data_IF_620295283351
#
_entry.id   IF_620295283351
#
_cell.length_a   1.000
_cell.length_b   1.000
_cell.length_c   1.000
_cell.angle_alpha   90.00
_cell.angle_beta   90.00
_cell.angle_gamma   90.00
#
_symmetry.space_group_name_H-M   'P 1'
#
loop_
_entity.id
_entity.type
_entity.pdbx_description
1 polymer ?
#
# COMPACT_ATOMS: atom_id res chain seq x y z
N UNK A 1 -37.77 -22.78 -2.55
CA UNK A 1 -36.59 -21.20 -3.29
C UNK A 1 -36.28 -21.46 -2.21
N UNK A 2 -35.08 -21.28 -2.06
CA UNK A 2 -33.89 -20.77 -0.67
C UNK A 2 -33.30 -19.96 -1.55
N UNK A 3 -32.85 -18.66 -1.13
CA UNK A 3 -31.48 -17.90 -1.37
C UNK A 3 -30.00 -18.31 -0.73
N UNK A 4 -29.04 -18.38 -1.49
CA UNK A 4 -27.99 -18.60 -1.44
C UNK A 4 -27.54 -17.88 -0.25
N UNK A 5 -26.70 -18.17 0.68
CA UNK A 5 -25.81 -17.05 1.46
C UNK A 5 -24.10 -17.76 1.52
N UNK A 6 -23.60 -16.94 0.99
CA UNK A 6 -22.05 -16.82 0.74
C UNK A 6 -21.35 -16.77 2.21
N UNK A 7 -20.40 -17.78 2.70
CA UNK A 7 -19.99 -17.98 4.06
C UNK A 7 -18.43 -17.54 3.68
N UNK A 8 -17.64 -15.95 3.87
CA UNK A 8 -16.75 -15.77 4.14
C UNK A 8 -16.10 -15.55 5.38
N UNK A 9 -14.58 -16.26 5.72
CA UNK A 9 -14.41 -15.89 6.93
C UNK A 9 -12.78 -15.89 7.08
N UNK A 10 -12.22 -14.93 6.86
CA UNK A 10 -10.73 -14.64 7.43
C UNK A 10 -10.42 -13.69 8.36
N UNK A 11 -9.56 -14.69 9.55
CA UNK A 11 -8.71 -13.34 10.11
C UNK A 11 -7.84 -14.51 11.13
N UNK A 12 -6.66 -14.21 11.26
CA UNK A 12 -5.48 -14.78 12.05
C UNK A 12 -5.17 -16.38 11.76
N UNK A 13 -4.59 -16.12 10.52
CA UNK A 13 -3.37 -17.22 10.36
C UNK A 13 -2.62 -16.11 9.13
N UNK A 14 -1.84 -15.16 8.72
CA UNK A 14 -0.73 -15.39 7.91
C UNK A 14 1.02 -15.42 8.41
N UNK A 15 1.18 -17.52 8.62
CA UNK A 15 2.01 -17.49 8.29
C UNK A 15 2.01 -17.99 7.20
N UNK A 16 3.01 -17.89 6.04
CA UNK A 16 3.57 -18.17 4.79
C UNK A 16 3.04 -19.66 4.49
N UNK A 17 1.99 -19.98 4.23
CA UNK A 17 2.45 -21.65 3.56
C UNK A 17 2.68 -21.81 2.10
N UNK A 18 4.52 -21.87 1.89
CA UNK A 18 4.72 -22.36 1.14
C UNK A 18 4.65 -23.65 0.18
N UNK A 19 3.88 -24.23 -0.46
CA UNK A 19 4.27 -25.49 -1.41
C UNK A 19 3.50 -26.67 -1.08
N UNK A 20 3.28 -27.66 -2.00
CA UNK A 20 2.84 -29.16 -2.38
C UNK A 20 1.39 -29.58 -2.20
N UNK A 21 1.05 -29.97 -3.61
CA UNK A 21 -0.10 -30.78 -3.89
C UNK A 21 0.38 -32.07 -3.35
N UNK A 22 -0.44 -33.14 -2.43
CA UNK A 22 -0.77 -34.34 -2.49
C UNK A 22 -2.17 -35.05 -2.34
N UNK A 23 -2.62 -35.76 -2.34
CA UNK A 23 -3.99 -36.33 -2.48
C UNK A 23 -4.73 -37.01 -1.21
N UNK A 24 -5.57 -37.00 -0.98
CA UNK A 24 -6.52 -37.82 -0.02
C UNK A 24 -7.74 -37.15 0.55
N UNK A 25 -8.26 -37.40 0.53
CA UNK A 25 -9.94 -36.73 1.23
C UNK A 25 -10.09 -37.73 2.09
N UNK A 26 -10.67 -36.37 3.43
CA UNK A 26 -11.64 -36.97 4.50
C UNK A 26 -12.47 -36.09 4.59
N UNK A 27 -13.61 -36.30 5.41
CA UNK A 27 -14.92 -34.81 5.28
C UNK A 27 -14.73 -34.35 7.09
N UNK A 28 -14.58 -33.32 7.25
CA UNK A 28 -14.84 -32.57 8.53
C UNK A 28 -16.19 -32.26 8.94
N UNK A 29 -16.45 -32.17 10.43
CA UNK A 29 -18.07 -32.23 10.73
C UNK A 29 -18.35 -31.32 10.70
N UNK A 30 -19.92 -31.44 10.75
CA UNK A 30 -20.85 -30.14 10.68
C UNK A 30 -20.61 -28.84 12.36
N UNK A 31 -19.84 -27.73 12.24
CA UNK A 31 -20.40 -26.36 13.67
C UNK A 31 -21.59 -25.49 13.60
N UNK A 32 -22.39 -25.72 13.64
CA UNK A 32 -23.18 -24.59 13.93
C UNK A 32 -22.89 -23.65 14.66
N UNK A 33 -22.12 -22.08 14.27
CA UNK A 33 -22.15 -21.17 15.56
C UNK A 33 -22.93 -19.56 14.67
N UNK A 34 -23.99 -19.27 15.30
CA UNK A 34 -24.87 -18.56 15.57
C UNK A 34 -24.44 -17.24 15.26
N UNK A 35 -24.42 -16.41 14.19
CA UNK A 35 -24.33 -15.09 13.84
C UNK A 35 -24.98 -14.13 15.12
N UNK A 36 -23.66 -13.40 15.55
CA UNK A 36 -23.56 -12.39 16.14
C UNK A 36 -23.26 -11.12 15.84
N UNK A 37 -24.06 -9.93 14.74
CA UNK A 37 -23.09 -8.65 14.63
C UNK A 37 -22.05 -8.77 15.66
N UNK A 38 -20.82 -8.30 15.24
CA UNK A 38 -19.98 -7.24 16.36
C UNK A 38 -20.43 -5.83 16.67
N UNK A 39 -21.04 -5.87 18.23
CA UNK A 39 -21.61 -4.81 18.79
C UNK A 39 -20.79 -3.88 19.52
N UNK A 40 -19.71 -4.44 18.98
CA UNK A 40 -18.66 -3.82 19.71
C UNK A 40 -17.92 -2.37 19.48
N UNK A 41 -17.99 -2.28 18.06
CA UNK A 41 -17.23 -0.80 17.58
C UNK A 41 -17.25 0.11 18.03
N UNK A 42 -18.58 0.77 18.86
CA UNK A 42 -18.87 1.32 19.62
C UNK A 42 -18.69 1.62 21.21
N UNK A 43 -17.85 0.40 21.69
CA UNK A 43 -17.38 0.03 22.98
C UNK A 43 -16.71 0.96 23.63
N UNK A 44 -17.14 1.58 24.97
CA UNK A 44 -16.17 3.05 25.34
C UNK A 44 -14.71 2.48 25.75
N UNK A 45 -13.90 3.21 25.09
CA UNK A 45 -12.13 2.62 25.44
C UNK A 45 -12.45 2.82 26.89
N UNK A 46 -11.26 1.77 27.87
CA UNK A 46 -11.55 1.61 28.65
C UNK A 46 -10.59 3.35 29.38
N UNK A 47 -11.28 3.75 30.41
CA UNK A 47 -10.30 4.90 31.43
C UNK A 47 -9.53 4.71 32.14
N UNK A 48 -8.19 5.13 32.11
CA UNK A 48 -7.10 4.54 33.31
C UNK A 48 -6.78 5.97 33.52
N UNK A 49 -6.60 5.79 34.90
CA UNK A 49 -6.21 6.50 36.23
C UNK A 49 -5.21 7.11 36.32
N UNK A 50 -4.62 8.31 36.66
CA UNK A 50 -3.20 8.61 36.33
C UNK A 50 -1.98 7.56 36.68
N UNK A 51 -2.24 7.45 38.29
CA UNK A 51 -1.16 5.95 38.45
C UNK A 51 -1.11 4.86 37.87
N UNK A 52 -1.74 4.64 36.80
CA UNK A 52 -1.66 3.78 35.75
C UNK A 52 -0.87 4.38 34.61
N UNK A 53 -0.81 5.37 34.49
CA UNK A 53 0.36 5.64 33.56
C UNK A 53 1.84 6.25 33.84
N UNK A 54 2.35 6.02 32.51
CA UNK A 54 3.82 6.55 32.55
C UNK A 54 3.89 7.86 33.50
N UNK A 55 4.98 8.13 34.08
CA UNK A 55 5.42 8.85 35.86
C UNK A 55 5.65 10.43 34.90
N UNK A 56 6.25 10.32 33.69
CA UNK A 56 6.54 10.82 33.18
C UNK A 56 5.70 12.24 32.51
N UNK A 57 4.29 11.55 32.67
CA UNK A 57 2.95 12.74 32.77
C UNK A 57 2.50 13.03 33.92
N UNK A 58 2.79 12.89 35.03
CA UNK A 58 1.70 12.77 36.12
C UNK A 58 2.21 14.62 36.68
N UNK A 59 2.84 15.25 36.65
CA UNK A 59 3.42 16.70 36.90
C UNK A 59 2.67 17.56 35.65
N UNK A 60 2.25 17.13 34.61
CA UNK A 60 1.72 17.78 33.35
C UNK A 60 0.28 18.51 33.46
N UNK A 61 -0.22 19.34 32.64
CA UNK A 61 -1.64 19.58 33.21
C UNK A 61 -2.39 18.91 32.22
N UNK A 62 -3.74 18.52 32.53
CA UNK A 62 -4.90 17.97 31.74
C UNK A 62 -4.93 18.76 30.53
N UNK A 63 -4.42 18.67 29.16
CA UNK A 63 -5.22 19.15 28.21
C UNK A 63 -6.37 19.33 28.02
N UNK A 64 -7.47 18.55 28.79
CA UNK A 64 -9.00 18.77 28.49
C UNK A 64 -8.89 19.75 28.86
N UNK A 65 -8.75 20.34 29.97
CA UNK A 65 -9.27 21.53 30.81
C UNK A 65 -9.54 22.46 30.17
N UNK A 66 -8.60 22.40 28.84
CA UNK A 66 -8.28 23.90 27.93
C UNK A 66 -9.48 23.90 27.21
N UNK A 67 -9.96 22.72 26.87
CA UNK A 67 -10.52 22.15 25.47
C UNK A 67 -11.91 22.43 26.03
N UNK A 68 -12.50 22.23 27.51
CA UNK A 68 -13.89 22.50 28.07
C UNK A 68 -14.29 23.61 28.18
N UNK A 69 -12.78 24.46 28.45
CA UNK A 69 -13.12 26.00 28.63
C UNK A 69 -13.42 26.62 27.63
N UNK A 70 -12.92 26.47 26.45
CA UNK A 70 -13.05 26.94 24.88
C UNK A 70 -14.36 27.12 24.66
N UNK A 71 -15.19 28.07 24.34
CA UNK A 71 -16.31 28.46 23.41
C UNK A 71 -16.46 27.28 22.07
N UNK A 72 -17.41 26.39 21.97
CA UNK A 72 -17.86 25.68 20.71
C UNK A 72 -17.76 26.35 19.43
N UNK A 73 -17.08 26.60 18.63
CA UNK A 73 -16.62 27.04 17.14
C UNK A 73 -15.49 27.78 17.43
N UNK A 74 -14.81 28.39 18.55
CA UNK A 74 -14.05 29.08 18.88
C UNK A 74 -12.62 28.81 18.15
N UNK A 75 -11.45 29.33 18.55
CA UNK A 75 -9.74 28.27 18.39
C UNK A 75 -8.95 28.69 19.94
N UNK A 76 -8.89 27.39 19.89
CA UNK A 76 -7.65 27.34 20.78
C UNK A 76 -6.76 27.35 20.58
N UNK A 77 -6.14 28.15 21.22
CA UNK A 77 -3.86 28.82 21.01
C UNK A 77 -3.65 28.55 22.07
N UNK A 78 -3.47 26.93 22.56
CA UNK A 78 -2.69 26.85 24.12
C UNK A 78 -1.64 27.56 24.20
N UNK A 79 -0.81 27.75 25.49
CA UNK A 79 0.43 28.30 25.40
C UNK A 79 1.11 27.19 25.27
N UNK A 80 2.92 27.22 24.96
CA UNK A 80 3.92 26.42 24.38
C UNK A 80 3.94 25.58 25.95
N UNK A 81 3.89 24.16 25.64
CA UNK A 81 4.45 23.06 26.54
C UNK A 81 3.59 21.63 26.56
N UNK A 82 4.17 21.03 27.60
CA UNK A 82 3.68 19.56 27.44
C UNK A 82 2.38 19.40 28.32
N UNK A 83 1.75 18.33 28.00
CA UNK A 83 0.23 18.06 28.57
C UNK A 83 -0.18 17.01 28.72
N UNK A 84 -1.20 16.72 29.90
CA UNK A 84 -1.65 15.06 30.04
C UNK A 84 -2.49 14.70 29.19
N UNK A 85 -2.56 13.93 28.41
CA UNK A 85 -3.64 13.41 27.74
C UNK A 85 -4.52 12.73 29.13
N UNK A 86 -5.48 11.66 28.62
CA UNK A 86 -6.17 11.91 27.24
C UNK A 86 -7.11 13.26 26.69
N UNK A 87 -7.60 13.16 25.61
CA UNK A 87 -8.46 14.18 25.17
C UNK A 87 -9.61 14.01 24.59
N UNK A 88 -10.85 14.18 24.73
CA UNK A 88 -11.77 13.84 24.37
C UNK A 88 -12.72 15.26 23.58
N UNK A 89 -12.69 15.58 22.17
CA UNK A 89 -13.39 16.88 21.37
C UNK A 89 -14.59 16.32 21.48
N UNK A 90 -15.65 17.05 21.90
CA UNK A 90 -17.10 16.66 21.23
C UNK A 90 -17.93 17.69 21.35
N UNK A 91 -17.21 18.73 20.60
CA UNK A 91 -17.80 20.09 20.27
C UNK A 91 -17.10 20.35 19.05
N UNK A 92 -17.47 21.49 17.78
CA UNK A 92 -16.40 21.86 16.93
C UNK A 92 -15.31 22.93 17.47
N UNK A 93 -14.20 22.73 17.32
CA UNK A 93 -13.27 23.08 17.75
C UNK A 93 -12.07 23.45 16.87
N UNK A 94 -11.50 24.74 16.50
CA UNK A 94 -9.92 24.39 15.95
C UNK A 94 -9.08 24.70 17.35
N UNK A 95 -8.20 23.92 17.05
CA UNK A 95 -6.88 23.71 18.07
C UNK A 95 -5.64 23.73 17.41
N UNK A 96 -5.00 24.77 17.85
CA UNK A 96 -4.02 25.25 17.10
C UNK A 96 -2.54 25.72 17.97
N UNK A 97 -2.00 24.58 18.02
CA UNK A 97 -0.47 24.30 19.36
C UNK A 97 0.66 25.20 18.50
N UNK A 98 0.17 25.73 17.06
CA UNK A 98 1.80 26.08 16.77
C UNK A 98 3.14 25.51 16.51
N UNK A 99 2.67 24.03 16.32
CA UNK A 99 4.34 23.18 16.84
C UNK A 99 5.10 23.00 18.11
N UNK A 100 4.19 23.72 18.76
CA UNK A 100 5.15 23.77 20.03
C UNK A 100 3.97 23.55 21.74
N UNK A 101 3.01 22.23 21.19
CA UNK A 101 2.15 21.80 22.13
C UNK A 101 2.53 20.19 21.79
N UNK A 102 2.56 19.42 23.13
CA UNK A 102 3.01 17.94 23.01
C UNK A 102 1.74 17.72 24.01
N UNK A 103 0.88 16.48 23.48
CA UNK A 103 0.06 15.72 24.21
C UNK A 103 0.31 14.67 24.22
N UNK A 104 0.75 13.85 25.69
CA UNK A 104 1.38 12.83 26.46
C UNK A 104 -0.04 11.97 27.12
N UNK A 105 -0.54 10.95 26.48
CA UNK A 105 -1.10 9.98 27.15
C UNK A 105 -0.59 9.18 28.19
N UNK A 106 0.69 9.01 28.47
CA UNK A 106 1.34 8.20 29.49
C UNK A 106 1.49 6.78 28.94
N UNK A 107 1.21 6.57 27.86
CA UNK A 107 1.57 4.91 27.47
C UNK A 107 0.28 3.66 28.04
N UNK A 108 -0.73 4.58 27.91
CA UNK A 108 -2.03 4.10 28.49
C UNK A 108 -2.96 4.72 27.37
N UNK A 109 -4.19 3.96 26.30
CA UNK A 109 -5.39 4.18 25.89
C UNK A 109 -4.97 5.01 24.84
N UNK A 110 -6.10 5.61 24.22
CA UNK A 110 -6.07 7.06 22.86
C UNK A 110 -5.42 8.21 23.52
N UNK A 111 -4.67 8.92 23.03
CA UNK A 111 -4.20 10.21 23.11
C UNK A 111 -4.98 11.09 22.89
N UNK A 112 -6.03 11.00 22.12
CA UNK A 112 -6.32 12.56 21.11
C UNK A 112 -7.88 11.50 20.52
N UNK A 113 -9.06 11.70 20.64
CA UNK A 113 -10.22 11.96 20.22
C UNK A 113 -11.09 12.89 19.61
N UNK A 114 -11.29 12.89 18.36
CA UNK A 114 -12.53 13.69 17.53
C UNK A 114 -13.77 13.11 17.74
N UNK A 115 -14.79 13.43 17.95
CA UNK A 115 -16.06 13.49 18.71
C UNK A 115 -17.06 14.01 18.07
N UNK A 116 -15.94 15.20 17.05
CA UNK A 116 -17.62 16.10 16.70
C UNK A 116 -17.15 16.35 15.43
N UNK A 117 -18.24 16.92 14.76
CA UNK A 117 -18.18 17.50 13.17
C UNK A 117 -17.19 18.64 13.06
N UNK A 118 -16.52 19.08 12.15
CA UNK A 118 -15.85 20.45 11.59
C UNK A 118 -15.12 21.02 12.15
N UNK A 119 -14.46 20.23 13.82
CA UNK A 119 -13.13 20.25 13.96
C UNK A 119 -11.69 20.38 13.39
N UNK A 120 -10.87 21.13 13.84
CA UNK A 120 -9.14 21.51 13.37
C UNK A 120 -8.56 21.12 14.43
N UNK A 121 -7.49 20.08 14.07
CA UNK A 121 -6.56 19.53 15.43
C UNK A 121 -5.29 20.43 14.47
N UNK A 122 -4.13 20.98 14.33
CA UNK A 122 -3.05 21.61 13.95
C UNK A 122 -2.14 21.51 14.90
N UNK A 123 -0.89 21.36 14.19
CA UNK A 123 0.58 21.80 15.24
C UNK A 123 0.51 21.35 16.47
N UNK A 124 0.25 19.95 16.54
CA UNK A 124 0.75 19.83 17.75
C UNK A 124 1.50 17.64 17.78
N UNK A 125 2.14 17.45 18.85
CA UNK A 125 2.73 16.46 18.81
C UNK A 125 2.02 15.57 19.24
N UNK A 126 1.21 14.56 19.29
CA UNK A 126 0.27 13.31 19.81
C UNK A 126 1.47 12.24 20.51
N UNK A 127 1.51 11.88 21.39
CA UNK A 127 2.70 10.56 22.03
C UNK A 127 2.09 9.78 22.75
N UNK A 128 2.61 8.53 23.19
CA UNK A 128 2.37 7.78 24.52
C UNK A 128 1.04 7.28 24.16
N UNK A 129 0.63 6.57 23.39
CA UNK A 129 -0.39 6.17 23.36
C UNK A 129 -0.48 4.83 24.09
N UNK A 130 -1.05 3.49 24.06
CA UNK A 130 -1.10 2.56 25.06
C UNK A 130 -0.49 1.64 23.84
N UNK A 131 -0.40 0.40 24.33
CA UNK A 131 0.07 -1.07 23.43
C UNK A 131 -1.26 -2.18 22.94
N UNK A 132 -2.23 -2.04 23.50
CA UNK A 132 -3.76 -2.20 22.94
C UNK A 132 -3.92 -2.48 21.75
N UNK A 133 -4.34 -3.83 21.24
CA UNK A 133 -4.48 -3.86 19.62
C UNK A 133 -5.71 -4.21 19.93
N UNK A 134 -6.71 -4.58 20.78
CA UNK A 134 -8.18 -4.74 20.92
C UNK A 134 -8.69 -3.61 21.07
N UNK A 135 -8.18 -2.65 21.28
CA UNK A 135 -8.92 -1.32 21.85
C UNK A 135 -7.93 -0.44 20.79
N UNK A 136 -7.47 -0.74 19.92
CA UNK A 136 -6.57 0.12 18.70
C UNK A 136 -6.32 1.40 19.66
N UNK A 137 -5.07 1.14 20.82
CA UNK A 137 -4.64 2.27 20.88
C UNK A 137 -3.96 3.76 20.30
N UNK A 138 -4.51 4.63 19.94
CA UNK A 138 -4.08 4.99 18.60
C UNK A 138 -3.63 6.71 19.79
N UNK A 139 -2.99 7.47 18.95
CA UNK A 139 -2.53 9.18 19.05
C UNK A 139 -4.01 9.89 18.62
N UNK A 140 -4.11 9.70 17.38
CA UNK A 140 -4.88 10.50 17.28
C UNK A 140 -6.56 9.21 16.60
N UNK A 141 -7.33 9.47 17.25
CA UNK A 141 -8.97 8.71 16.61
C UNK A 141 -10.14 10.18 16.40
N UNK A 142 -10.25 10.07 14.86
CA UNK A 142 -11.54 10.65 14.21
C UNK A 142 -13.04 10.10 14.32
N UNK A 143 -13.77 10.23 14.87
CA UNK A 143 -15.34 9.72 14.56
C UNK A 143 -16.44 10.72 14.04
N UNK A 144 -15.76 11.86 14.12
CA UNK A 144 -16.69 12.36 13.23
C UNK A 144 -16.45 13.29 12.15
N UNK A 145 -17.13 13.97 10.83
CA UNK A 145 -17.15 14.38 9.92
C UNK A 145 -16.56 16.06 9.39
N UNK A 146 -15.82 15.82 8.16
CA UNK A 146 -15.58 17.08 8.03
C UNK A 146 -14.51 18.18 8.82
N UNK A 147 -13.70 17.17 9.49
CA UNK A 147 -12.96 17.73 10.19
C UNK A 147 -11.36 17.63 9.53
N UNK A 148 -10.17 18.67 10.10
CA UNK A 148 -9.23 18.78 9.43
C UNK A 148 -7.83 18.36 10.69
N UNK A 149 -7.08 17.00 10.23
CA UNK A 149 -6.34 16.77 11.10
C UNK A 149 -4.82 17.20 10.35
N UNK A 150 -4.50 18.20 10.69
CA UNK A 150 -2.76 18.53 9.90
C UNK A 150 -1.52 19.27 10.55
N UNK A 151 -0.05 18.71 9.70
CA UNK A 151 0.75 19.52 10.63
C UNK A 151 1.04 18.57 11.77
N UNK A 152 0.78 17.50 12.37
CA UNK A 152 0.99 17.09 13.08
C UNK A 152 2.07 16.05 13.42
N UNK A 153 2.48 15.63 14.42
CA UNK A 153 3.64 14.92 14.60
C UNK A 153 3.00 14.33 15.52
N UNK A 154 3.57 12.52 15.25
CA UNK A 154 2.65 11.10 16.05
C UNK A 154 3.89 10.20 15.89
N UNK A 155 4.25 9.92 17.32
CA UNK A 155 5.82 9.27 17.33
C UNK A 155 5.38 8.46 18.83
N UNK A 156 6.01 7.25 18.82
CA UNK A 156 5.16 6.53 20.45
C UNK A 156 4.04 6.20 20.40
N UNK A 157 3.59 6.02 19.26
CA UNK A 157 2.30 5.58 19.36
C UNK A 157 2.01 3.77 18.73
N UNK A 158 0.70 3.24 19.42
CA UNK A 158 0.66 1.84 18.54
C UNK A 158 0.11 2.17 17.33
N UNK A 159 -1.22 2.91 17.11
CA UNK A 159 -2.15 3.39 15.71
C UNK A 159 -1.33 4.42 15.73
N UNK A 160 -1.32 4.91 14.72
CA UNK A 160 -0.87 7.01 14.71
C UNK A 160 -2.41 7.31 14.18
N UNK A 161 -3.22 7.86 13.05
CA UNK A 161 -4.41 8.25 12.85
C UNK A 161 -5.21 7.34 12.35
N UNK A 162 -6.36 7.25 13.19
CA UNK A 162 -7.31 6.14 12.88
C UNK A 162 -8.78 6.86 12.68
N UNK A 163 -9.27 6.65 11.64
CA UNK A 163 -10.57 7.10 10.83
C UNK A 163 -11.75 6.06 11.19
N UNK A 164 -12.45 6.23 11.68
CA UNK A 164 -13.85 5.50 12.43
C UNK A 164 -15.33 6.00 11.65
N UNK A 165 -15.67 5.26 10.84
CA UNK A 165 -16.94 5.99 10.59
C UNK A 165 -16.91 7.10 10.09
N UNK A 166 -15.67 7.92 9.58
CA UNK A 166 -15.71 9.09 9.38
C UNK A 166 -15.55 9.70 8.18
N UNK A 167 -16.39 10.62 7.90
CA UNK A 167 -16.38 10.63 6.24
C UNK A 167 -15.90 12.36 6.01
N UNK A 168 -15.50 12.87 4.96
CA UNK A 168 -15.37 13.97 4.27
C UNK A 168 -13.77 14.70 5.00
N UNK A 169 -13.19 13.95 5.32
CA UNK A 169 -12.08 14.66 6.20
C UNK A 169 -11.03 14.95 5.69
N UNK A 170 -10.27 15.98 5.80
CA UNK A 170 -9.01 15.97 5.87
C UNK A 170 -7.70 15.33 6.67
N UNK A 171 -6.56 14.84 6.02
CA UNK A 171 -5.90 14.37 7.33
C UNK A 171 -4.58 14.59 6.28
N UNK A 172 -3.44 16.13 6.44
CA UNK A 172 -2.19 16.61 5.66
C UNK A 172 -1.13 16.74 6.34
N UNK A 173 -0.23 16.31 5.63
CA UNK A 173 1.14 16.92 6.10
C UNK A 173 0.93 16.45 7.56
N UNK A 174 1.03 15.45 7.76
CA UNK A 174 1.39 15.14 9.00
C UNK A 174 2.75 14.21 9.02
N UNK A 175 3.42 13.96 10.17
CA UNK A 175 4.42 12.73 10.36
C UNK A 175 4.05 12.03 11.18
N UNK A 176 4.03 10.55 11.53
CA UNK A 176 3.60 9.35 11.58
C UNK A 176 4.88 8.61 11.94
N UNK A 177 5.48 8.22 13.21
CA UNK A 177 6.27 6.87 13.29
C UNK A 177 5.37 6.20 14.50
N UNK A 178 5.59 4.76 14.53
CA UNK A 178 5.07 4.13 15.53
C UNK A 178 6.28 3.90 16.34
N UNK A 179 5.40 2.65 18.08
CA UNK A 179 6.35 2.42 18.99
C UNK A 179 7.83 1.73 18.31
N UNK A 180 8.71 2.03 18.65
CA UNK A 180 10.35 1.07 18.26
C UNK A 180 10.11 -0.42 19.05
N UNK A 181 9.02 -0.83 18.32
CA UNK A 181 8.77 -2.46 18.88
C UNK A 181 8.39 -3.26 16.66
N UNK A 182 9.38 -4.28 16.91
CA UNK A 182 9.38 -4.95 15.63
C UNK A 182 8.20 -5.22 14.82
N UNK A 183 7.92 -5.14 13.87
CA UNK A 183 7.26 -4.74 12.40
C UNK A 183 5.98 -5.06 12.58
N UNK A 184 6.09 -6.93 12.92
CA UNK A 184 4.88 -7.48 13.03
C UNK A 184 3.75 -7.11 14.26
N UNK A 185 4.32 -6.08 15.26
CA UNK A 185 3.46 -6.30 16.61
C UNK A 185 2.99 -4.38 16.59
N UNK A 186 3.55 -3.96 15.49
CA UNK A 186 3.12 -2.33 15.53
C UNK A 186 2.17 -1.98 14.74
N UNK A 187 1.24 -1.52 15.40
CA UNK A 187 -0.44 -1.09 14.84
C UNK A 187 -0.38 0.02 13.64
N UNK A 188 -1.08 0.19 13.23
CA UNK A 188 -1.22 0.75 11.81
C UNK A 188 -1.43 2.51 12.07
N UNK A 189 -0.31 2.87 10.48
CA UNK A 189 0.00 4.80 11.14
C UNK A 189 -0.99 5.01 10.98
N UNK A 190 -1.18 4.88 9.83
CA UNK A 190 -3.02 5.54 9.75
C UNK A 190 -3.93 5.01 8.67
N UNK A 191 -5.17 4.69 9.52
CA UNK A 191 -6.37 3.34 9.01
C UNK A 191 -7.67 4.68 8.82
N UNK A 192 -8.22 3.57 7.64
CA UNK A 192 -9.45 4.34 7.06
C UNK A 192 -10.00 3.01 7.57
N UNK A 193 -11.44 3.14 8.07
CA UNK A 193 -12.52 2.30 8.66
C UNK A 193 -13.88 2.80 8.49
N UNK A 194 -14.37 1.97 7.65
CA UNK A 194 -15.55 2.32 7.07
C UNK A 194 -15.81 4.32 7.00
N UNK A 195 -14.81 4.95 5.78
CA UNK A 195 -14.43 6.02 6.31
C UNK A 195 -14.65 6.55 5.07
N UNK A 196 -15.62 7.70 4.16
CA UNK A 196 -15.68 7.21 2.77
C UNK A 196 -15.32 8.67 2.24
N UNK A 197 -15.28 9.16 1.01
CA UNK A 197 -14.43 10.62 0.70
C UNK A 197 -13.59 11.48 1.41
N UNK A 198 -12.68 10.71 2.45
CA UNK A 198 -11.60 11.79 2.94
C UNK A 198 -10.74 12.02 2.08
N UNK A 199 -9.40 13.23 2.23
CA UNK A 199 -8.30 13.41 1.67
C UNK A 199 -7.10 13.24 2.58
N UNK A 200 -6.39 12.20 1.91
CA UNK A 200 -4.98 11.88 2.60
C UNK A 200 -4.09 12.55 2.12
N UNK A 201 -3.68 13.43 2.31
CA UNK A 201 -2.63 14.30 0.79
C UNK A 201 -1.02 14.52 1.92
N UNK A 202 -0.09 14.54 1.40
CA UNK A 202 1.58 14.61 1.97
C UNK A 202 1.51 14.47 3.14
N UNK A 203 1.06 13.30 3.73
CA UNK A 203 1.58 13.01 5.16
C UNK A 203 2.56 12.25 4.91
N UNK A 204 3.76 11.81 5.81
CA UNK A 204 4.91 11.18 5.91
C UNK A 204 4.60 10.22 7.24
N UNK A 205 4.15 8.95 6.54
CA UNK A 205 4.40 7.21 7.22
C UNK A 205 5.82 6.61 7.40
N UNK A 206 6.37 6.84 8.20
CA UNK A 206 7.67 6.23 8.47
C UNK A 206 7.81 5.12 9.81
N UNK A 207 8.60 4.20 9.78
CA UNK A 207 8.70 2.97 10.87
C UNK A 207 7.25 2.91 10.84
N UNK A 208 6.10 2.83 10.66
CA UNK A 208 5.06 2.06 10.85
C UNK A 208 4.42 0.64 10.60
N UNK A 209 3.49 0.23 10.57
CA UNK A 209 2.71 -0.98 10.30
C UNK A 209 2.45 -1.00 8.77
N UNK A 210 1.38 -0.62 8.45
CA UNK A 210 0.40 -0.36 7.28
C UNK A 210 -0.27 1.51 7.18
N UNK A 211 -0.15 1.78 6.19
CA UNK A 211 -1.86 2.35 5.68
C UNK A 211 -2.59 1.70 5.12
N UNK A 212 -4.03 1.23 6.06
CA UNK A 212 -5.26 0.37 5.97
C UNK A 212 -6.49 1.61 5.10
N UNK A 213 -7.03 0.97 4.30
CA UNK A 213 -8.38 1.25 4.06
C UNK A 213 -9.19 -0.37 3.46
N UNK A 214 -10.45 0.31 4.61
CA UNK A 214 -11.10 -0.81 4.79
C UNK A 214 -12.02 -0.30 4.53
N UNK A 215 -13.42 -0.88 3.90
CA UNK A 215 -14.54 -0.80 3.69
C UNK A 215 -14.62 0.96 3.94
N UNK A 216 -13.58 1.48 2.62
CA UNK A 216 -13.68 3.18 2.79
C UNK A 216 -13.29 3.47 1.07
N UNK A 217 -14.58 3.62 0.53
CA UNK A 217 -14.67 3.66 -0.52
C UNK A 217 -14.48 5.53 -1.15
N UNK A 218 -14.11 5.84 -2.41
CA UNK A 218 -14.33 7.37 -2.53
C UNK A 218 -13.10 7.87 -1.90
N UNK A 219 -12.14 7.34 -1.16
CA UNK A 219 -11.00 8.81 -1.05
C UNK A 219 -10.08 9.09 -1.89
N UNK A 220 -9.28 9.80 -1.29
CA UNK A 220 -8.33 10.45 -2.56
C UNK A 220 -6.36 10.45 -1.49
N UNK A 221 -5.68 9.33 -2.23
CA UNK A 221 -4.92 9.09 -1.56
C UNK A 221 -3.51 9.86 -2.03
N UNK A 222 -2.75 10.61 -2.11
CA UNK A 222 -1.65 11.53 -3.14
C UNK A 222 -0.56 11.76 -2.05
N UNK A 223 0.21 12.54 -2.69
CA UNK A 223 1.69 12.91 -2.75
C UNK A 223 2.16 12.69 -1.12
N UNK A 224 2.02 11.62 -0.31
CA UNK A 224 2.58 10.53 0.71
C UNK A 224 3.26 10.17 0.46
N UNK A 225 4.08 10.26 1.16
CA UNK A 225 5.46 9.38 1.88
C UNK A 225 5.25 8.29 2.50
N UNK A 226 5.77 6.41 2.06
CA UNK A 226 5.53 5.89 2.91
C UNK A 226 7.14 4.77 3.03
N UNK A 227 7.44 4.76 4.36
CA UNK A 227 8.73 3.96 4.21
C UNK A 227 9.30 2.81 5.47
N UNK A 228 9.70 1.78 5.28
CA UNK A 228 10.38 1.17 6.13
C UNK A 228 9.04 0.27 6.77
N UNK A 229 7.90 0.64 6.09
CA UNK A 229 6.17 -0.43 6.45
C UNK A 229 6.01 -1.58 5.76
N UNK A 230 5.53 -2.19 6.34
CA UNK A 230 5.18 -3.74 5.81
C UNK A 230 3.94 -3.46 4.58
N UNK A 231 3.34 -2.84 4.69
CA UNK A 231 2.12 -1.92 3.15
C UNK A 231 2.45 -0.35 3.66
N UNK A 232 2.95 -0.17 2.62
CA UNK A 232 2.62 1.41 2.09
C UNK A 232 1.14 1.78 1.68
N UNK A 233 0.20 1.01 1.22
CA UNK A 233 -1.02 1.05 1.16
C UNK A 233 -1.44 -0.38 1.32
N UNK A 234 -2.82 -0.37 1.91
CA UNK A 234 -3.35 -2.21 2.05
C UNK A 234 -5.40 -1.77 1.93
N UNK A 235 -5.62 -1.70 0.88
CA UNK A 235 -6.79 -2.02 0.44
C UNK A 235 -7.90 -3.45 1.18
N UNK A 236 -8.90 -3.42 1.80
CA UNK A 236 -9.52 -4.26 2.29
C UNK A 236 -10.95 -3.93 1.48
N UNK A 237 -11.52 -4.31 0.70
CA UNK A 237 -13.09 -4.10 0.27
C UNK A 237 -13.31 -2.64 0.44
N UNK A 238 -12.39 -2.41 -0.23
CA UNK A 238 -12.35 -0.21 -0.43
C UNK A 238 -12.36 -0.10 -1.70
N UNK A 239 -13.34 0.45 -2.70
CA UNK A 239 -13.61 0.33 -3.86
C UNK A 239 -13.60 2.04 -4.44
N UNK A 240 -12.98 2.12 -5.74
CA UNK A 240 -13.11 3.50 -6.40
C UNK A 240 -12.53 4.23 -5.80
N UNK A 241 -11.03 4.28 -5.31
CA UNK A 241 -9.98 4.85 -4.66
C UNK A 241 -9.10 5.68 -5.17
N UNK A 242 -8.49 6.65 -5.25
CA UNK A 242 -7.23 7.35 -5.93
C UNK A 242 -6.08 7.23 -5.18
N UNK A 243 -5.01 6.39 -5.75
CA UNK A 243 -3.74 6.57 -5.18
C UNK A 243 -3.01 7.31 -6.16
N UNK A 244 -2.59 9.06 -6.21
CA UNK A 244 -1.53 9.18 -7.00
C UNK A 244 -0.26 10.49 -6.49
N UNK A 245 0.91 9.87 -7.01
CA UNK A 245 1.78 10.88 -6.98
C UNK A 245 2.57 10.13 -5.72
N UNK A 246 2.07 9.19 -4.93
CA UNK A 246 2.95 8.74 -3.88
C UNK A 246 3.68 7.97 -4.08
N UNK A 247 4.79 7.97 -2.57
CA UNK A 247 6.39 7.59 -2.89
C UNK A 247 6.80 6.43 -1.92
N UNK A 248 6.40 5.10 -2.12
CA UNK A 248 6.65 4.21 -1.51
C UNK A 248 8.46 3.87 -1.50
N UNK A 249 9.31 3.65 -0.35
CA UNK A 249 10.63 2.80 -0.84
C UNK A 249 10.73 2.31 0.96
N UNK A 250 11.25 1.29 0.60
CA UNK A 250 11.93 -0.01 1.64
C UNK A 250 11.02 -0.76 2.11
N UNK A 251 10.07 -0.89 1.70
CA UNK A 251 8.42 -1.80 2.29
C UNK A 251 8.54 -3.11 1.95
N UNK A 252 7.90 -3.55 3.04
CA UNK A 252 7.67 -5.01 2.07
C UNK A 252 6.98 -5.13 1.09
N UNK A 253 5.74 -4.50 1.05
CA UNK A 253 4.87 -3.73 0.03
C UNK A 253 4.35 -2.62 -0.38
N UNK A 254 4.49 -2.35 -1.82
CA UNK A 254 4.42 -0.95 -1.77
C UNK A 254 2.79 -0.39 -2.14
N UNK A 255 1.79 -1.36 -2.14
CA UNK A 255 0.79 -1.36 -2.75
C UNK A 255 0.02 -2.36 -2.66
N UNK A 256 -0.90 -3.08 -2.33
CA UNK A 256 -2.09 -4.05 -1.94
C UNK A 256 -3.40 -3.96 -2.33
N UNK A 257 -3.85 -4.23 -3.00
CA UNK A 257 -5.38 -4.35 -3.69
C UNK A 257 -6.14 -5.83 -3.07
N UNK A 258 -6.83 -5.29 -2.45
CA UNK A 258 -7.68 -6.92 -1.75
C UNK A 258 -8.85 -6.33 -2.09
N UNK A 259 -10.13 -7.71 -2.62
CA UNK A 259 -11.17 -8.13 -2.75
C UNK A 259 -12.35 -6.42 -3.07
N UNK A 260 -11.01 -5.65 -4.13
CA UNK A 260 -11.45 -4.04 -4.38
C UNK A 260 -11.28 -3.86 -5.86
N UNK A 261 -12.19 -2.95 -5.76
CA UNK A 261 -12.72 -2.85 -7.27
C UNK A 261 -12.61 -1.40 -7.28
N UNK A 262 -12.64 -0.84 -9.01
CA UNK A 262 -12.13 0.40 -9.38
C UNK A 262 -11.33 1.46 -8.82
N UNK A 263 -9.89 1.08 -8.15
CA UNK A 263 -9.07 1.61 -8.00
C UNK A 263 -8.10 1.95 -9.03
N UNK A 264 -7.65 3.65 -8.94
CA UNK A 264 -6.47 4.45 -9.56
C UNK A 264 -5.60 4.16 -8.90
N UNK A 265 -4.27 3.56 -9.48
CA UNK A 265 -3.30 3.80 -8.78
C UNK A 265 -2.46 4.63 -10.07
N UNK A 266 -1.97 5.87 -10.01
CA UNK A 266 -1.20 6.68 -11.06
C UNK A 266 0.19 7.70 -10.39
N UNK A 267 0.92 7.75 -11.46
CA UNK A 267 2.01 8.62 -11.35
C UNK A 267 2.73 8.40 -9.62
N UNK A 268 2.77 6.93 -8.71
CA UNK A 268 3.61 6.63 -7.95
C UNK A 268 4.77 5.88 -8.51
N UNK A 269 5.71 6.13 -7.23
CA UNK A 269 7.08 5.80 -7.38
C UNK A 269 7.41 4.57 -6.12
N UNK A 270 7.52 3.79 -6.55
CA UNK A 270 7.23 2.46 -5.83
C UNK A 270 8.95 1.45 -5.86
N UNK A 271 9.57 1.48 -4.63
CA UNK A 271 11.23 1.04 -4.94
C UNK A 271 11.58 0.15 -3.58
N UNK A 272 12.64 -0.77 -3.92
CA UNK A 272 13.03 -1.54 -3.15
C UNK A 272 11.73 -2.46 -1.86
N UNK A 273 11.05 -3.02 -3.17
CA UNK A 273 9.43 -3.76 -2.16
C UNK A 273 10.54 -5.22 -1.99
N UNK A 274 11.39 -5.31 -1.08
CA UNK A 274 12.00 -6.86 -1.36
C UNK A 274 11.67 -7.35 -0.18
N UNK A 275 12.87 -8.83 -0.20
CA UNK A 275 12.03 -9.74 0.66
C UNK A 275 11.18 -11.03 -0.07
N UNK A 276 11.38 -11.65 0.91
CA UNK A 276 10.41 -13.04 0.36
C UNK A 276 9.09 -12.65 -0.16
N UNK A 277 8.51 -11.66 0.50
CA UNK A 277 7.06 -11.89 0.30
C UNK A 277 6.88 -10.31 -0.67
N UNK A 278 8.02 -9.74 -1.03
CA UNK A 278 8.36 -8.33 -1.73
C UNK A 278 7.35 -7.88 -3.03
N UNK A 279 6.86 -7.22 -3.07
CA UNK A 279 5.97 -6.45 -4.27
C UNK A 279 5.88 -5.20 -4.17
N UNK A 280 6.13 -4.70 -5.63
CA UNK A 280 5.70 -3.48 -5.79
C UNK A 280 4.08 -3.04 -5.67
N UNK A 281 3.43 -3.43 -6.62
CA UNK A 281 2.03 -3.26 -6.74
C UNK A 281 1.53 -4.98 -6.19
N UNK A 282 0.48 -5.32 -5.42
CA UNK A 282 0.21 -6.75 -5.33
C UNK A 282 -1.60 -6.81 -5.47
N UNK A 283 -2.04 -7.50 -6.12
CA UNK A 283 -3.65 -7.96 -6.30
C UNK A 283 -3.74 -8.92 -6.08
N UNK A 284 -5.33 -9.50 -5.29
CA UNK A 284 -5.66 -10.37 -4.34
C UNK A 284 -7.34 -10.42 -4.75
N UNK A 285 -7.60 -10.85 -5.70
CA UNK A 285 -9.46 -10.78 -6.43
C UNK A 285 -9.77 -9.46 -6.35
N UNK A 286 -8.93 -8.60 -6.95
CA UNK A 286 -9.47 -7.19 -7.31
C UNK A 286 -10.15 -7.25 -8.87
N UNK A 287 -10.67 -6.31 -9.61
CA UNK A 287 -11.15 -5.68 -10.82
C UNK A 287 -11.45 -4.45 -10.68
N UNK A 288 -11.58 -3.90 -11.95
CA UNK A 288 -11.98 -2.72 -12.45
C UNK A 288 -10.73 -1.68 -12.23
N UNK A 289 -9.45 -1.95 -12.13
CA UNK A 289 -7.95 -1.23 -11.99
C UNK A 289 -7.16 -0.44 -12.64
N UNK A 290 -6.53 0.30 -12.34
CA UNK A 290 -6.16 0.86 -13.63
C UNK A 290 -4.70 1.37 -12.99
N UNK A 291 -3.59 0.68 -12.97
CA UNK A 291 -2.34 1.29 -12.77
C UNK A 291 -1.65 1.69 -13.98
N UNK A 292 -1.29 2.94 -13.96
CA UNK A 292 -0.63 4.06 -15.45
C UNK A 292 0.20 4.55 -14.25
N UNK A 293 1.54 4.99 -15.42
CA UNK A 293 2.70 5.86 -15.36
C UNK A 293 3.55 5.65 -13.87
N UNK A 294 3.30 4.57 -13.46
CA UNK A 294 3.75 4.15 -12.21
C UNK A 294 5.48 3.96 -12.51
N UNK A 295 6.18 4.71 -11.67
CA UNK A 295 7.62 4.28 -11.49
C UNK A 295 7.96 2.46 -10.54
N UNK A 296 8.18 1.59 -10.92
CA UNK A 296 7.75 0.10 -9.92
C UNK A 296 9.46 -0.19 -10.36
N UNK A 297 10.35 0.13 -9.14
CA UNK A 297 11.87 -0.03 -9.45
C UNK A 297 12.57 -0.85 -8.10
N UNK A 298 13.64 -1.64 -8.57
CA UNK A 298 13.90 -2.84 -7.99
C UNK A 298 13.02 -3.22 -6.73
N UNK A 299 11.84 -3.45 -6.68
CA UNK A 299 11.42 -4.60 -6.09
C UNK A 299 11.59 -6.11 -6.17
N UNK A 300 11.38 -7.09 -5.48
CA UNK A 300 11.16 -8.73 -5.92
C UNK A 300 10.61 -9.05 -6.90
N UNK A 301 9.03 -8.43 -6.69
CA UNK A 301 8.34 -8.71 -7.99
C UNK A 301 7.80 -7.39 -8.17
N UNK A 302 7.64 -6.43 -9.25
CA UNK A 302 7.00 -5.89 -9.88
C UNK A 302 5.44 -5.26 -9.51
N UNK A 303 4.78 -6.31 -9.96
CA UNK A 303 3.62 -6.60 -10.26
C UNK A 303 3.19 -7.70 -9.73
N UNK A 304 2.63 -8.19 -8.49
CA UNK A 304 1.93 -9.33 -8.53
C UNK A 304 0.44 -9.63 -8.51
N UNK A 305 -0.15 -10.97 -9.47
CA UNK A 305 -1.49 -10.67 -9.47
C UNK A 305 -2.35 -12.20 -9.75
N UNK A 306 -3.22 -12.13 -8.28
CA UNK A 306 -3.27 -13.20 -7.83
C UNK A 306 -5.00 -13.07 -7.80
N UNK A 307 -6.00 -14.14 -8.70
CA UNK A 307 -7.25 -14.32 -9.51
C UNK A 307 -7.99 -12.67 -9.41
N UNK A 308 -6.57 -12.31 -10.24
CA UNK A 308 -7.39 -10.75 -10.83
C UNK A 308 -7.00 -10.71 -11.96
N UNK A 309 -8.66 -10.18 -13.05
CA UNK A 309 -9.60 -9.71 -12.20
C UNK A 309 -10.18 -11.12 -11.56
N UNK A 310 -11.02 -10.48 -10.80
CA UNK A 310 -12.04 -11.44 -10.03
C UNK A 310 -13.63 -11.61 -10.60
N UNK A 311 -14.47 -10.18 -10.45
CA UNK A 311 -14.85 -10.22 -11.44
C UNK A 311 -15.31 -10.04 -12.82
N UNK A 312 -16.76 -11.24 -13.41
CA UNK A 312 -16.63 -11.52 -14.64
C UNK A 312 -16.55 -10.34 -15.40
N UNK A 313 -16.12 -10.26 -16.61
CA UNK A 313 -15.88 -9.41 -17.67
C UNK A 313 -15.63 -7.79 -17.13
N UNK A 314 -14.89 -7.68 -16.05
CA UNK A 314 -13.99 -6.92 -15.64
C UNK A 314 -12.18 -6.79 -15.95
N UNK A 315 -11.63 -5.89 -16.16
CA UNK A 315 -10.56 -5.22 -16.52
C UNK A 315 -9.49 -5.07 -15.60
N UNK A 316 -8.09 -5.56 -15.37
CA UNK A 316 -6.48 -4.58 -14.91
C UNK A 316 -6.17 -4.29 -16.27
N UNK A 317 -6.16 -2.69 -16.80
CA UNK A 317 -5.48 -1.90 -16.89
C UNK A 317 -4.01 -1.88 -16.49
N UNK A 318 -2.67 -1.76 -16.89
CA UNK A 318 -1.65 -2.12 -16.73
C UNK A 318 -0.74 -1.20 -18.01
N UNK A 319 -0.74 0.12 -17.98
CA UNK A 319 -0.21 0.81 -18.99
C UNK A 319 0.72 2.09 -18.59
N UNK A 320 1.52 2.54 -19.68
CA UNK A 320 2.59 3.94 -19.26
C UNK A 320 3.52 3.53 -17.98
N UNK A 321 3.41 2.36 -17.38
CA UNK A 321 4.42 1.97 -16.31
C UNK A 321 6.25 1.88 -16.92
N UNK A 322 6.68 2.45 -16.26
CA UNK A 322 8.27 1.79 -16.00
C UNK A 322 8.21 1.00 -15.07
N UNK A 323 8.23 -0.64 -15.28
CA UNK A 323 8.76 -1.72 -14.67
C UNK A 323 10.49 -2.08 -15.14
N UNK A 324 11.07 -1.95 -13.89
CA UNK A 324 11.90 -1.54 -14.02
C UNK A 324 13.05 -2.25 -13.14
N UNK A 325 13.96 -3.26 -13.39
CA UNK A 325 15.51 -3.67 -12.18
C UNK A 325 14.82 -4.22 -11.06
N UNK A 326 13.34 -5.21 -11.21
CA UNK A 326 12.80 -5.85 -10.59
C UNK A 326 13.38 -7.69 -10.70
N UNK A 327 13.21 -8.17 -9.98
CA UNK A 327 13.01 -9.66 -9.69
C UNK A 327 12.70 -10.39 -10.59
N UNK A 328 11.00 -9.77 -10.76
CA UNK A 328 10.38 -10.47 -11.54
C UNK A 328 9.28 -9.00 -11.95
N UNK A 329 9.14 -8.89 -13.22
CA UNK A 329 8.88 -7.32 -13.51
C UNK A 329 6.71 -7.71 -13.30
N UNK A 330 6.55 -8.89 -14.25
CA UNK A 330 5.09 -9.12 -13.55
C UNK A 330 5.21 -10.78 -13.12
N UNK A 331 4.51 -10.94 -11.68
CA UNK A 331 4.02 -12.57 -11.89
C UNK A 331 2.88 -12.60 -11.73
N UNK A 332 2.06 -13.47 -12.26
CA UNK A 332 0.70 -14.15 -12.59
C UNK A 332 0.93 -15.33 -11.48
N UNK A 333 0.23 -15.22 -10.29
CA UNK A 333 -0.15 -16.66 -9.77
C UNK A 333 -1.22 -17.81 -10.39
N UNK A 334 -1.99 -17.60 -11.23
CA UNK A 334 -2.53 -18.38 -12.55
C UNK A 334 -3.27 -17.77 -13.95
N UNK A 335 -3.44 -18.60 -14.47
CA UNK A 335 -3.79 -17.91 -16.44
C UNK A 335 -5.01 -16.92 -15.81
N UNK A 336 -5.26 -16.23 -14.94
CA UNK A 336 -6.97 -15.19 -15.22
C UNK A 336 -6.45 -14.04 -16.56
N UNK A 337 -7.84 -14.01 -17.07
CA UNK A 337 -7.78 -13.53 -18.34
C UNK A 337 -8.47 -12.04 -17.86
N UNK A 338 -8.03 -10.97 -18.88
CA UNK A 338 -8.38 -9.70 -18.46
C UNK A 338 -7.63 -8.79 -17.99
N UNK A 339 -6.63 -8.63 -18.07
CA UNK A 339 -5.37 -7.72 -18.03
C UNK A 339 -5.13 -7.73 -19.34
N UNK A 340 -4.83 -6.14 -19.65
CA UNK A 340 -4.47 -5.53 -20.81
C UNK A 340 -3.22 -4.82 -20.24
N UNK A 341 -2.11 -5.23 -20.84
CA UNK A 341 -0.90 -4.82 -20.20
C UNK A 341 -0.26 -3.92 -21.72
N UNK A 342 -0.58 -2.75 -22.14
CA UNK A 342 0.01 -1.81 -22.64
C UNK A 342 0.87 -0.94 -22.70
N UNK A 343 1.84 -0.52 -23.98
CA UNK A 343 2.84 0.54 -23.36
C UNK A 343 3.61 0.53 -21.93
N UNK A 344 3.94 -0.48 -21.58
CA UNK A 344 4.78 -0.28 -20.50
C UNK A 344 6.41 -0.18 -21.03
N UNK A 345 7.10 0.40 -20.52
CA UNK A 345 8.66 -0.16 -20.34
C UNK A 345 8.92 -0.60 -19.29
N UNK A 346 9.25 -2.37 -20.31
CA UNK A 346 10.04 -2.87 -19.11
C UNK A 346 11.54 -3.37 -19.39
N UNK A 347 12.08 -2.95 -18.32
CA UNK A 347 13.66 -2.68 -18.38
C UNK A 347 14.35 -3.40 -17.01
N UNK A 348 15.67 -4.17 -17.53
CA UNK A 348 16.41 -4.58 -16.68
C UNK A 348 15.66 -5.38 -15.78
N UNK A 349 14.04 -5.90 -15.82
CA UNK A 349 14.15 -6.92 -15.20
C UNK A 349 14.91 -8.23 -15.14
N UNK A 350 15.13 -9.19 -13.98
CA UNK A 350 15.52 -10.57 -14.04
C UNK A 350 14.95 -11.52 -14.75
N UNK A 351 13.81 -11.23 -14.56
CA UNK A 351 12.41 -12.16 -15.16
C UNK A 351 11.34 -10.96 -15.93
N UNK A 352 11.24 -10.81 -17.19
CA UNK A 352 10.10 -9.83 -17.26
C UNK A 352 8.46 -9.99 -17.59
N UNK A 353 8.30 -11.52 -17.47
CA UNK A 353 7.19 -11.70 -16.87
C UNK A 353 7.18 -13.59 -16.31
N UNK A 354 6.27 -14.25 -15.54
CA UNK A 354 6.32 -15.28 -14.69
C UNK A 354 4.72 -15.52 -14.63
N UNK A 355 4.70 -16.99 -14.38
CA UNK A 355 3.52 -17.79 -14.21
C UNK A 355 3.82 -18.70 -13.28
N UNK A 356 2.94 -18.78 -12.11
CA UNK A 356 3.09 -20.08 -11.44
C UNK A 356 2.48 -21.18 -12.25
N UNK A 357 2.74 -22.15 -11.53
CA UNK A 357 2.52 -23.62 -12.48
C UNK A 357 2.53 -23.80 -13.28
N UNK A 358 3.24 -23.51 -13.89
CA UNK A 358 3.50 -23.80 -15.39
C UNK A 358 2.66 -23.42 -16.23
N UNK A 359 1.70 -22.57 -15.84
CA UNK A 359 0.49 -21.68 -16.53
C UNK A 359 1.32 -20.48 -17.92
N UNK A 360 0.22 -19.97 -18.45
CA UNK A 360 0.61 -19.07 -19.82
C UNK A 360 0.08 -17.63 -19.49
N UNK A 361 0.33 -16.71 -19.75
CA UNK A 361 -0.18 -15.35 -19.58
C UNK A 361 -0.74 -15.06 -21.18
N UNK A 362 -0.85 -15.86 -22.28
CA UNK A 362 -1.17 -15.55 -24.16
C UNK A 362 -2.79 -15.16 -23.59
N UNK A 363 -3.54 -15.46 -22.72
CA UNK A 363 -5.00 -14.92 -22.88
C UNK A 363 -5.23 -13.51 -22.29
N UNK A 364 -4.53 -12.97 -21.64
CA UNK A 364 -4.15 -11.64 -21.19
C UNK A 364 -3.58 -10.60 -22.71
N UNK A 365 -4.39 -9.56 -22.72
CA UNK A 365 -3.57 -8.55 -23.73
C UNK A 365 -2.04 -8.33 -23.52
N UNK A 366 -1.54 -8.20 -24.22
CA UNK A 366 -0.11 -7.48 -24.99
C UNK A 366 -0.02 -7.10 -25.85
N UNK A 367 0.09 -5.45 -25.61
CA UNK A 367 0.45 -4.71 -27.55
C UNK A 367 1.15 -3.26 -26.64
N UNK A 368 2.29 -2.95 -27.57
CA UNK A 368 2.92 -1.66 -27.36
C UNK A 368 3.63 -1.53 -26.47
N UNK A 369 4.64 -2.82 -25.88
CA UNK A 369 5.14 -2.60 -24.74
C UNK A 369 6.58 -2.66 -25.34
N UNK A 370 7.70 -1.71 -24.56
CA UNK A 370 8.53 -1.79 -25.05
C UNK A 370 9.90 -2.73 -23.72
N UNK A 371 10.12 -3.42 -24.76
CA UNK A 371 11.00 -4.32 -24.18
C UNK A 371 12.48 -4.38 -24.13
N UNK A 372 13.64 -4.40 -23.15
CA UNK A 372 14.44 -4.63 -23.45
C UNK A 372 15.71 -5.31 -23.88
N UNK A 373 15.04 -6.35 -24.14
CA UNK A 373 15.27 -8.11 -24.55
C UNK A 373 14.76 -8.13 -26.50
N UNK A 374 14.07 -7.21 -26.33
CA UNK A 374 13.48 -7.14 -27.99
C UNK A 374 14.44 -7.43 -28.99
N UNK A 375 14.56 -8.48 -29.83
CA UNK A 375 15.51 -8.39 -30.72
C UNK A 375 15.15 -8.76 -32.08
N UNK A 376 13.70 -7.66 -32.38
CA UNK A 376 13.19 -7.80 -34.05
C UNK A 376 13.68 -6.06 -34.55
N UNK A 377 13.30 -5.94 -35.94
CA UNK A 377 13.65 -4.67 -36.46
C UNK A 377 12.23 -4.25 -36.71
N UNK A 378 12.03 -2.74 -36.82
CA UNK A 378 11.64 -1.87 -37.35
C UNK A 378 11.97 -1.41 -38.93
N UNK A 379 11.81 -1.84 -39.88
CA UNK A 379 12.15 -1.91 -41.15
C UNK A 379 11.15 -0.36 -42.27
N UNK A 380 9.95 -0.55 -41.75
CA UNK A 380 9.26 0.52 -41.89
C UNK A 380 8.98 1.92 -41.22
N UNK A 381 9.93 1.62 -40.22
CA UNK A 381 9.98 2.94 -39.34
C UNK A 381 9.24 3.64 -38.62
N UNK A 382 7.74 2.62 -37.99
CA UNK A 382 6.20 3.11 -37.58
C UNK A 382 6.89 2.94 -35.89
N UNK A 383 7.92 2.91 -35.61
CA UNK A 383 8.50 2.79 -34.48
C UNK A 383 7.75 1.52 -33.39
N UNK A 384 6.84 0.56 -34.11
CA UNK A 384 6.61 -0.84 -33.37
C UNK A 384 7.59 -1.67 -34.44
N UNK A 385 8.24 -2.94 -33.80
CA UNK A 385 8.36 -3.98 -34.17
C UNK A 385 7.78 -4.76 -35.30
N UNK A 386 8.61 -5.13 -36.23
CA UNK A 386 7.97 -6.07 -37.43
C UNK A 386 7.65 -7.61 -37.12
N UNK A 387 8.47 -8.05 -35.98
CA UNK A 387 7.90 -9.16 -35.53
C UNK A 387 7.79 -9.06 -34.13
N UNK A 388 6.65 -10.13 -33.54
CA UNK A 388 6.24 -10.23 -32.16
C UNK A 388 7.42 -10.38 -31.31
N UNK A 389 6.91 -9.93 -29.54
CA UNK A 389 7.89 -10.12 -29.07
C UNK A 389 6.93 -11.57 -28.02
N UNK A 390 7.78 -12.82 -27.79
CA UNK A 390 7.44 -13.81 -27.56
C UNK A 390 8.14 -13.71 -26.17
N UNK A 391 7.84 -14.29 -25.28
CA UNK A 391 8.36 -14.94 -24.14
C UNK A 391 8.27 -16.37 -24.09
N UNK A 392 9.13 -16.94 -24.08
CA UNK A 392 8.77 -18.76 -23.79
C UNK A 392 9.26 -19.17 -22.53
N UNK A 393 8.74 -20.25 -21.76
CA UNK A 393 9.28 -20.70 -20.66
C UNK A 393 9.73 -22.62 -20.96
N UNK A 394 11.04 -22.44 -20.92
CA UNK A 394 11.42 -23.79 -21.19
C UNK A 394 11.45 -24.94 -20.05
N UNK A 395 11.53 -26.16 -20.21
CA UNK A 395 10.93 -27.19 -19.30
C UNK A 395 12.10 -27.02 -18.03
N UNK A 396 13.39 -26.22 -18.57
CA UNK A 396 14.15 -26.82 -17.16
C UNK A 396 14.47 -25.62 -16.55
N UNK A 397 13.52 -24.65 -16.26
CA UNK A 397 13.78 -23.04 -15.60
C UNK A 397 13.67 -23.91 -13.66
N UNK A 398 14.81 -24.01 -13.47
CA UNK A 398 14.76 -24.33 -12.13
C UNK A 398 14.54 -22.86 -11.34
N UNK A 399 14.88 -21.60 -11.77
CA UNK A 399 14.80 -21.09 -11.20
C UNK A 399 13.34 -20.34 -10.97
N UNK A 400 12.44 -20.72 -11.69
CA UNK A 400 10.84 -20.32 -11.31
C UNK A 400 10.75 -21.51 -9.98
N UNK A 401 10.99 -22.79 -10.69
CA UNK A 401 10.65 -23.59 -9.31
C UNK A 401 11.36 -23.57 -8.13
N UNK A 402 12.81 -23.37 -8.22
CA UNK A 402 13.41 -23.36 -7.09
C UNK A 402 14.48 -21.80 -7.22
N UNK A 403 13.51 -20.52 -6.08
CA UNK A 403 14.07 -19.00 -6.18
C UNK A 403 15.64 -18.80 -6.19
N UNK A 404 16.09 -19.85 -5.40
CA UNK A 404 17.60 -19.61 -4.95
C UNK A 404 18.46 -19.96 -5.92
N UNK A 405 17.86 -20.61 -6.96
CA UNK A 405 18.67 -21.22 -8.37
C UNK A 405 19.19 -19.68 -8.97
N UNK A 406 18.54 -18.43 -8.63
CA UNK A 406 18.55 -17.49 -9.25
C UNK A 406 19.36 -17.16 -9.20
N UNK A 407 20.44 -17.26 -7.52
CA UNK A 407 21.68 -16.58 -7.55
C UNK A 407 22.75 -17.19 -8.51
N UNK A 408 23.00 -18.12 -9.19
CA UNK A 408 23.66 -18.49 -10.10
C UNK A 408 23.10 -18.30 -11.96
N UNK A 409 21.94 -17.71 -11.97
CA UNK A 409 21.60 -17.03 -13.37
C UNK A 409 22.68 -16.57 -14.30
N UNK A 410 23.76 -15.51 -13.75
CA UNK A 410 24.73 -14.96 -14.37
C UNK A 410 25.88 -15.76 -14.34
N UNK A 411 26.03 -17.17 -13.99
CA UNK A 411 26.92 -18.06 -14.10
C UNK A 411 26.86 -18.89 -15.64
N UNK A 412 28.57 -18.84 -15.67
CA UNK A 412 28.90 -19.27 -16.82
C UNK A 412 27.87 -20.29 -17.48
N UNK A 413 28.10 -21.41 -16.73
CA UNK A 413 27.24 -22.90 -16.89
C UNK A 413 25.56 -22.56 -17.27
N UNK A 414 25.33 -21.88 -16.62
CA UNK A 414 23.47 -21.29 -16.64
C UNK A 414 23.22 -20.63 -17.65
N UNK A 415 23.95 -19.90 -17.96
CA UNK A 415 24.07 -19.23 -19.73
C UNK A 415 24.20 -19.78 -20.86
N UNK A 416 25.23 -21.17 -20.49
CA UNK A 416 25.46 -22.44 -21.79
C UNK A 416 24.05 -23.18 -21.99
N UNK A 417 23.80 -23.20 -20.78
CA UNK A 417 22.25 -24.12 -20.32
C UNK A 417 21.36 -23.18 -21.72
N UNK A 418 21.04 -22.27 -20.77
CA UNK A 418 19.73 -21.21 -21.44
C UNK A 418 20.15 -20.95 -22.93
N UNK A 419 21.49 -21.40 -23.86
CA UNK A 419 21.92 -21.15 -25.09
C UNK A 419 20.94 -22.58 -25.80
N UNK A 420 21.62 -23.58 -24.65
CA UNK A 420 21.24 -25.13 -25.64
C UNK A 420 19.96 -25.00 -25.46
N UNK A 421 19.31 -24.82 -24.60
CA UNK A 421 17.72 -24.87 -24.11
C UNK A 421 16.90 -24.16 -25.42
N UNK A 422 17.58 -23.06 -25.67
CA UNK A 422 17.31 -22.23 -27.11
C UNK A 422 17.22 -22.71 -28.31
N UNK A 423 18.64 -23.36 -28.61
CA UNK A 423 18.82 -24.38 -29.63
C UNK A 423 18.17 -25.51 -30.03
N UNK A 424 18.21 -26.29 -28.91
CA UNK A 424 18.18 -27.88 -29.08
C UNK A 424 17.26 -28.00 -27.17
N UNK A 425 15.38 -27.74 -27.73
CA UNK A 425 15.20 -28.09 -26.69
C UNK A 425 14.39 -29.02 -26.55
N UNK A 426 14.63 -29.83 -25.43
CA UNK A 426 14.89 -31.48 -24.76
C UNK A 426 12.76 -31.19 -25.00
N UNK A 427 11.79 -30.41 -24.68
CA UNK A 427 10.62 -30.80 -24.96
C UNK A 427 10.16 -29.18 -25.58
N UNK A 428 9.21 -29.27 -26.15
CA UNK A 428 8.66 -27.74 -26.83
C UNK A 428 8.21 -26.66 -25.90
N UNK A 429 8.83 -25.80 -25.92
CA UNK A 429 8.90 -24.77 -25.14
C UNK A 429 7.07 -24.42 -24.60
N UNK A 430 6.98 -23.29 -23.60
CA UNK A 430 5.46 -23.21 -23.63
C UNK A 430 5.30 -21.58 -23.34
N UNK A 431 4.64 -21.04 -24.55
CA UNK A 431 4.27 -19.44 -24.86
C UNK A 431 3.66 -18.60 -23.83
N UNK A 432 4.74 -17.79 -22.67
CA UNK A 432 4.25 -17.43 -21.70
C UNK A 432 3.25 -16.09 -22.21
N UNK A 433 3.65 -15.70 -23.03
CA UNK A 433 2.85 -13.87 -23.54
C UNK A 433 3.48 -13.92 -24.95
N UNK A 434 2.35 -13.02 -25.64
CA UNK A 434 3.18 -12.44 -27.20
C UNK A 434 2.65 -10.97 -27.15
N UNK A 435 3.60 -10.14 -27.35
CA UNK A 435 2.69 -9.02 -27.32
C UNK A 435 3.47 -8.76 -28.94
N UNK A 436 1.88 -8.75 -29.77
CA UNK A 436 1.99 -8.51 -31.23
C UNK A 436 2.84 -7.03 -32.01
N UNK A 437 2.63 -6.14 -31.33
CA UNK A 437 3.18 -5.13 -31.92
C UNK A 437 4.14 -4.12 -30.78
N UNK A 438 5.12 -4.48 -30.41
CA UNK A 438 6.22 -4.22 -29.48
C UNK A 438 6.48 -2.95 -30.25
N UNK A 439 7.07 -1.79 -28.69
CA UNK A 439 7.97 -0.89 -29.21
C UNK A 439 9.17 -1.09 -29.44
N UNK A 440 10.05 -0.66 -30.74
CA UNK A 440 11.27 -0.78 -31.25
C UNK A 440 12.22 0.16 -30.20
N UNK A 441 11.81 1.42 -29.90
CA UNK A 441 12.32 2.49 -29.47
C UNK A 441 12.01 2.83 -28.26
N UNK A 442 12.96 2.79 -27.12
CA UNK A 442 11.98 2.95 -25.54
C UNK A 442 11.25 4.70 -26.04
N UNK A 443 10.40 4.94 -25.05
CA UNK A 443 9.58 6.62 -25.13
C UNK A 443 10.44 6.82 -23.93
N UNK A 444 11.04 8.65 -24.89
CA UNK A 444 11.89 9.17 -22.95
C UNK A 444 10.36 9.66 -22.87
N UNK A 445 10.86 9.15 -21.11
CA UNK A 445 10.52 8.99 -20.21
C UNK A 445 9.87 11.04 -20.16
N UNK A 446 9.41 11.24 -19.77
CA UNK A 446 8.42 12.40 -19.39
C UNK A 446 9.02 13.38 -18.41
N UNK A 447 9.91 14.02 -18.25
CA UNK A 447 10.57 13.86 -17.00
C UNK A 447 10.28 14.40 -16.18
N UNK A 448 9.79 13.79 -14.95
CA UNK A 448 9.38 14.10 -13.67
C UNK A 448 9.53 15.68 -13.10
N UNK A 449 9.54 16.32 -12.62
CA UNK A 449 9.82 18.16 -12.78
C UNK A 449 10.83 17.77 -11.35
N UNK A 450 12.34 18.11 -12.71
CA UNK A 450 13.10 18.68 -11.29
C UNK A 450 12.77 19.91 -10.78
N UNK A 451 12.62 19.89 -9.21
CA UNK A 451 12.77 21.34 -9.17
C UNK A 451 13.31 22.67 -9.62
N UNK A 452 13.43 23.19 -10.17
CA UNK A 452 14.20 24.30 -11.04
C UNK A 452 14.80 24.59 -9.46
N UNK A 453 16.27 23.84 -10.08
CA UNK A 453 17.34 24.50 -8.81
C UNK A 453 16.86 26.35 -9.12
N UNK A 454 16.50 26.76 -8.10
CA UNK A 454 16.85 28.39 -8.08
C UNK A 454 18.27 28.82 -8.40
N UNK A 455 18.43 29.60 -9.35
CA UNK A 455 19.70 30.62 -9.41
C UNK A 455 19.70 31.39 -8.40
N UNK A 456 20.76 30.44 -7.31
CA UNK A 456 21.32 31.62 -6.43
C UNK A 456 22.20 32.66 -7.09
N UNK A 457 21.52 34.25 -6.93
CA UNK A 457 22.23 35.32 -7.43
C UNK A 457 23.42 35.83 -7.30
N UNK A 458 24.03 35.58 -8.11
CA UNK A 458 25.46 36.01 -7.85
C UNK A 458 25.74 37.41 -7.06
N UNK A 459 26.31 37.44 -5.61
CA UNK A 459 26.33 38.91 -5.63
C UNK A 459 27.48 39.64 -6.31
N UNK A 460 27.06 40.21 -6.69
CA UNK A 460 28.47 41.79 -7.38
C UNK A 460 29.41 41.87 -6.32
N UNK A 461 30.80 41.46 -6.57
CA UNK A 461 32.16 42.00 -6.30
C UNK A 461 32.23 43.36 -6.57
N UNK A 462 32.59 44.31 -5.82
CA UNK A 462 32.67 45.43 -5.61
C UNK A 462 32.51 46.23 -4.09
#
# INVERSE_FOLDING_TARGET
MRPLRVSLLVMSLLSLDAAAVAPGGVAMPDFSVQSTLRTEVNAPKPVYPLYQRDKRIHGLKPFQALVDAAPAGSVLRPPPGAYAGPVHLTKPLTIDGGGKVIIDAGDKGSVFTIASDGAVLRGVRLTGSGDLHDTEDACLEIRGNRNVAENLVIDNCLFGIDLRQSNDNIVRNNRITSKPVDLGVRGDGLRLWYSKNNRVEGNSLIDSRDFVVWYSDGNVIRNNLGRRSRYSMHFMFAHSNLVEGNRYYDNAVGIYVMYTDGVIIRNNIISHANGATGMGIGFKEASNTLVESNDIIYCATGIGSDLSPYEPDTKIWIRNNRIAFNGIGILFNNERIGNIVTDNVFEGNITQVAVNGGGSAVRNTWRGNWWDDYQGFDRDNDGHGDSPHEILAYADRIWMDLPHALFFKNAPLMEALDFLERLAPFSSPTLILRDSSPRFSKPQGGRHGRPSSQQTPSLPAS
#
